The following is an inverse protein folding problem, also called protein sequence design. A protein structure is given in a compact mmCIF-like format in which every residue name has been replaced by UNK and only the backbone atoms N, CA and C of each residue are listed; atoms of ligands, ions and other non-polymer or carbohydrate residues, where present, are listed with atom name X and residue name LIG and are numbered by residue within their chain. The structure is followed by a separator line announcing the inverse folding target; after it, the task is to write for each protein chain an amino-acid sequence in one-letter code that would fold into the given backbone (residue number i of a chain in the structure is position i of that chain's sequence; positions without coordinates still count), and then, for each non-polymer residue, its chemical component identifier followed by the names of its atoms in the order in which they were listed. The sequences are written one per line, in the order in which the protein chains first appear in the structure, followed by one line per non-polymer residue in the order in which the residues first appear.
data_IF_812360282397
#
_entry.id   IF_812360282397
#
_cell.length_a   1.000
_cell.length_b   1.000
_cell.length_c   1.000
_cell.angle_alpha   90.00
_cell.angle_beta   90.00
_cell.angle_gamma   90.00
#
_symmetry.space_group_name_H-M   'P 1'
#
loop_
_entity.id
_entity.type
_entity.pdbx_description
1 polymer ?
#
# COMPACT_ATOMS: atom_id res chain seq x y z
N UNK A 1 8.76 11.94 -6.47
CA UNK A 1 8.09 11.41 -6.86
C UNK A 1 8.16 10.87 -8.18
N UNK A 2 9.53 11.38 -8.92
CA UNK A 2 9.63 11.05 -10.53
C UNK A 2 10.79 9.55 -9.74
N UNK A 3 11.60 9.31 -8.58
CA UNK A 3 12.24 8.22 -8.70
C UNK A 3 11.37 6.84 -8.19
N UNK A 4 9.71 7.28 -7.46
CA UNK A 4 8.62 6.07 -7.68
C UNK A 4 8.15 5.63 -8.47
N UNK A 5 8.01 6.72 -9.85
CA UNK A 5 7.71 6.55 -10.98
C UNK A 5 8.76 5.55 -11.71
N UNK A 6 9.94 5.33 -11.85
CA UNK A 6 11.48 4.97 -12.12
C UNK A 6 10.81 3.77 -11.31
N UNK A 7 11.13 3.42 -9.92
CA UNK A 7 10.99 1.92 -9.21
C UNK A 7 10.12 1.67 -9.99
N UNK A 8 8.55 1.82 -10.27
CA UNK A 8 7.75 0.99 -10.26
C UNK A 8 7.45 0.71 -11.83
N UNK A 9 8.39 1.48 -13.10
CA UNK A 9 8.78 1.00 -14.17
C UNK A 9 9.67 0.17 -14.00
N UNK A 10 10.72 0.04 -13.41
CA UNK A 10 11.80 -1.02 -13.62
C UNK A 10 10.87 -2.47 -12.87
N UNK A 11 10.10 -1.83 -12.09
CA UNK A 11 9.15 -3.41 -11.21
C UNK A 11 8.39 -4.03 -12.30
N UNK A 12 7.74 -3.42 -13.05
CA UNK A 12 6.78 -3.86 -14.45
C UNK A 12 7.61 -4.32 -14.82
N UNK A 13 8.43 -3.59 -15.66
CA UNK A 13 9.79 -4.33 -16.50
C UNK A 13 10.35 -5.65 -16.41
N UNK A 14 10.97 -5.81 -15.46
CA UNK A 14 10.91 -6.90 -14.17
C UNK A 14 9.54 -8.39 -14.64
N UNK A 15 8.76 -7.78 -13.89
CA UNK A 15 7.42 -8.71 -14.50
C UNK A 15 7.34 -9.10 -15.34
N UNK A 16 7.17 -8.09 -16.21
CA UNK A 16 6.94 -8.80 -17.93
C UNK A 16 7.79 -9.61 -18.32
N UNK A 17 8.57 -9.37 -18.55
CA UNK A 17 9.83 -9.93 -19.29
C UNK A 17 10.69 -10.87 -18.89
N UNK A 18 11.10 -10.73 -17.22
CA UNK A 18 11.76 -11.99 -16.88
C UNK A 18 11.12 -13.00 -15.65
N UNK A 19 10.02 -12.67 -15.23
CA UNK A 19 9.08 -13.84 -14.40
C UNK A 19 8.48 -14.71 -15.19
N UNK A 20 8.02 -14.41 -16.52
CA UNK A 20 7.48 -15.55 -17.18
C UNK A 20 8.62 -16.42 -17.81
N UNK A 21 9.84 -16.03 -17.92
CA UNK A 21 10.90 -17.20 -18.05
C UNK A 21 11.15 -17.92 -16.96
N UNK A 22 11.77 -17.13 -15.52
CA UNK A 22 11.71 -17.89 -14.05
C UNK A 22 10.49 -19.14 -13.70
N UNK A 23 9.44 -18.62 -14.39
CA UNK A 23 8.66 -19.93 -13.91
C UNK A 23 8.70 -20.93 -14.72
N UNK A 24 9.38 -20.54 -15.99
CA UNK A 24 9.44 -22.15 -17.22
C UNK A 24 10.74 -22.96 -16.16
N UNK A 25 11.63 -22.48 -15.26
CA UNK A 25 12.31 -22.72 -14.39
C UNK A 25 12.35 -23.50 -13.34
N UNK A 26 11.72 -22.48 -12.46
CA UNK A 26 10.78 -23.44 -10.94
C UNK A 26 9.96 -21.64 -10.54
N UNK A 27 9.19 -22.59 -9.63
CA UNK A 27 7.85 -21.46 -9.16
C UNK A 27 8.69 -20.75 -8.04
N UNK A 28 9.25 -21.82 -7.25
CA UNK A 28 10.52 -21.09 -5.95
C UNK A 28 11.35 -20.15 -6.71
N UNK A 29 11.71 -20.16 -7.57
CA UNK A 29 12.81 -19.04 -8.32
C UNK A 29 12.24 -17.84 -8.81
N UNK A 30 10.98 -18.15 -9.58
CA UNK A 30 10.11 -17.15 -9.83
C UNK A 30 9.41 -15.70 -8.67
N UNK A 31 8.47 -16.90 -7.59
CA UNK A 31 8.57 -15.73 -6.70
C UNK A 31 9.93 -15.14 -5.97
N UNK A 32 10.86 -15.86 -5.67
CA UNK A 32 12.40 -15.68 -5.24
C UNK A 32 12.64 -14.37 -6.24
N UNK A 33 12.44 -14.16 -6.96
CA UNK A 33 13.20 -13.35 -7.99
C UNK A 33 11.75 -11.72 -7.71
N UNK A 34 10.91 -12.04 -7.30
CA UNK A 34 10.04 -10.86 -7.10
C UNK A 34 10.37 -10.34 -5.55
N UNK A 35 11.00 -11.03 -4.83
CA UNK A 35 11.26 -10.30 -3.20
C UNK A 35 12.69 -9.63 -3.97
N UNK A 36 13.68 -10.25 -4.71
CA UNK A 36 14.74 -9.49 -5.20
C UNK A 36 14.73 -7.91 -6.19
N UNK A 37 13.66 -8.26 -6.73
CA UNK A 37 13.17 -6.70 -7.78
C UNK A 37 12.99 -5.66 -6.91
N UNK A 38 12.25 -6.14 -5.79
CA UNK A 38 12.06 -4.67 -4.95
C UNK A 38 13.36 -4.47 -4.02
N UNK A 39 14.16 -4.93 -4.01
CA UNK A 39 15.71 -4.18 -3.82
C UNK A 39 16.51 -3.29 -4.76
N UNK A 40 16.46 -4.27 -6.11
CA UNK A 40 16.94 -3.72 -7.24
C UNK A 40 16.46 -2.14 -7.45
N UNK A 41 14.65 -2.55 -7.87
CA UNK A 41 13.84 -1.22 -7.93
C UNK A 41 14.06 0.29 -6.85
N UNK A 42 14.48 -0.03 -5.72
CA UNK A 42 15.18 0.63 -4.71
C UNK A 42 16.24 1.08 -4.70
N UNK A 43 16.90 0.38 -5.09
CA UNK A 43 18.33 0.78 -5.62
C UNK A 43 18.32 2.09 -6.29
N UNK A 44 18.10 1.64 -7.97
CA UNK A 44 17.54 2.59 -8.96
C UNK A 44 17.05 3.73 -8.71
N UNK A 45 16.09 3.93 -7.74
CA UNK A 45 15.02 5.28 -7.45
C UNK A 45 16.32 6.06 -6.37
N UNK A 46 16.81 5.02 -5.71
CA UNK A 46 18.29 5.69 -4.97
C UNK A 46 18.69 6.73 -5.83
N UNK A 47 19.35 5.63 -7.02
CA UNK A 47 20.66 6.35 -7.52
C UNK A 47 19.72 7.86 -8.45
N UNK A 48 18.56 7.43 -9.59
CA UNK A 48 17.82 8.30 -9.83
C UNK A 48 17.77 9.80 -8.62
N UNK A 49 17.17 9.73 -7.17
CA UNK A 49 17.24 10.62 -6.40
C UNK A 49 18.77 11.22 -6.48
N UNK A 50 19.98 10.70 -6.37
CA UNK A 50 20.65 11.17 -6.40
C UNK A 50 21.72 12.00 -7.61
N UNK A 51 21.52 11.49 -8.76
CA UNK A 51 21.25 12.28 -10.11
C UNK A 51 20.74 14.03 -10.14
N UNK A 52 19.34 13.70 -9.31
CA UNK A 52 18.30 14.98 -9.42
C UNK A 52 19.11 15.89 -8.08
N UNK A 53 19.90 15.16 -7.45
CA UNK A 53 20.65 16.15 -6.20
C UNK A 53 20.85 17.75 -7.24
N UNK A 54 20.48 18.88 -6.81
CA UNK A 54 21.33 19.86 -6.97
C UNK A 54 22.85 20.03 -6.69
N UNK A 55 23.27 20.15 -7.64
CA UNK A 55 24.69 20.36 -7.65
C UNK A 55 25.04 21.54 -6.31
N UNK A 56 24.56 21.98 -5.50
CA UNK A 56 25.22 23.06 -4.58
C UNK A 56 26.39 21.98 -3.80
N UNK A 57 27.48 23.18 -3.73
CA UNK A 57 28.95 22.65 -2.93
C UNK A 57 28.24 21.82 -1.63
N UNK A 58 28.02 21.02 -1.68
CA UNK A 58 28.25 20.09 -0.24
C UNK A 58 29.33 21.06 0.56
N UNK A 59 29.30 22.09 1.70
CA UNK A 59 30.32 22.19 2.14
C UNK A 59 30.27 21.70 3.15
N UNK A 60 31.45 21.00 3.96
CA UNK A 60 31.63 20.02 5.31
C UNK A 60 31.15 20.97 6.28
N UNK A 61 30.70 21.73 6.62
CA UNK A 61 29.17 22.36 7.36
C UNK A 61 27.92 21.27 7.48
N UNK A 62 28.02 21.26 6.21
CA UNK A 62 26.27 20.73 5.75
C UNK A 62 26.34 19.42 6.07
N UNK A 63 27.86 18.76 6.73
CA UNK A 63 27.65 17.47 7.59
C UNK A 63 27.79 17.21 9.14
N UNK A 64 27.77 18.47 9.74
CA UNK A 64 27.62 18.67 10.85
C UNK A 64 26.15 18.33 11.46
N UNK A 65 26.02 17.46 11.86
CA UNK A 65 24.71 17.06 12.31
C UNK A 65 24.41 17.81 13.67
N UNK A 66 23.40 18.49 13.48
CA UNK A 66 22.36 19.66 14.74
C UNK A 66 21.55 17.79 15.28
N UNK A 67 22.30 17.87 16.67
CA UNK A 67 21.64 17.00 17.76
C UNK A 67 20.41 17.20 17.71
N UNK A 68 19.82 18.40 17.82
CA UNK A 68 18.55 19.17 18.08
C UNK A 68 17.72 18.47 17.15
N UNK A 69 18.09 19.01 15.57
CA UNK A 69 17.30 18.33 14.76
C UNK A 69 17.30 16.96 14.35
N UNK A 70 18.35 15.83 14.82
CA UNK A 70 18.39 14.45 15.04
C UNK A 70 16.66 14.08 16.06
N UNK A 71 17.08 14.78 17.46
CA UNK A 71 16.42 14.54 18.67
C UNK A 71 15.04 14.32 17.83
N UNK A 72 14.75 15.85 16.91
CA UNK A 72 13.07 15.91 16.50
C UNK A 72 12.28 15.13 15.99
N UNK A 73 13.35 14.77 14.56
CA UNK A 73 13.37 13.43 13.73
C UNK A 73 13.17 11.88 14.63
N UNK A 74 13.86 11.93 15.40
CA UNK A 74 14.09 10.61 16.06
C UNK A 74 12.38 10.83 17.07
N UNK A 75 11.58 11.70 17.08
CA UNK A 75 11.17 11.66 18.63
C UNK A 75 9.41 11.27 17.65
N UNK A 76 9.53 11.65 16.31
CA UNK A 76 8.63 11.45 15.13
C UNK A 76 8.58 10.28 14.50
N UNK A 77 9.56 10.12 13.93
CA UNK A 77 10.01 8.96 13.78
C UNK A 77 9.72 7.38 14.67
N UNK A 78 10.39 7.10 15.42
CA UNK A 78 10.40 6.34 16.61
C UNK A 78 9.07 5.64 16.60
N UNK A 79 7.65 6.53 17.30
CA UNK A 79 6.39 5.94 17.68
C UNK A 79 5.97 5.54 16.01
N UNK A 80 6.30 6.42 14.96
CA UNK A 80 5.55 6.18 13.65
C UNK A 80 5.90 4.83 13.32
N UNK A 81 7.52 4.48 12.95
CA UNK A 81 7.67 3.12 13.13
C UNK A 81 7.34 2.14 14.34
N UNK A 82 6.90 2.30 15.33
CA UNK A 82 6.45 1.39 16.55
C UNK A 82 5.18 1.35 15.99
N UNK A 83 4.04 1.76 15.43
CA UNK A 83 3.25 2.20 15.15
C UNK A 83 2.74 0.83 13.68
N UNK A 84 3.64 1.31 12.66
CA UNK A 84 4.17 0.15 11.79
C UNK A 84 4.48 -1.11 12.07
N UNK A 85 5.11 -0.97 12.64
CA UNK A 85 5.92 -2.33 12.98
C UNK A 85 4.46 -3.42 13.88
N UNK A 86 3.36 -2.90 14.76
CA UNK A 86 2.31 -3.44 15.25
C UNK A 86 1.33 -3.93 13.97
N UNK A 87 1.59 -2.86 13.22
CA UNK A 87 0.91 -3.53 11.80
C UNK A 87 1.33 -4.76 11.14
N UNK A 88 2.62 -4.57 11.11
CA UNK A 88 3.44 -5.86 10.25
C UNK A 88 3.58 -7.04 10.74
N UNK A 89 3.29 -7.29 12.35
CA UNK A 89 3.02 -7.93 13.10
C UNK A 89 1.80 -8.19 12.86
N UNK A 90 0.72 -7.99 12.67
CA UNK A 90 -0.39 -8.30 12.88
C UNK A 90 -0.78 -9.50 11.84
N UNK A 91 0.06 -8.26 10.06
CA UNK A 91 0.00 -8.84 9.10
C UNK A 91 0.73 -10.72 8.83
N UNK A 92 1.82 -10.65 10.14
CA UNK A 92 2.51 -11.82 9.21
C UNK A 92 1.89 -13.02 10.40
N UNK A 93 0.87 -12.60 11.49
CA UNK A 93 -0.01 -13.56 12.25
C UNK A 93 -1.27 -13.60 11.55
N UNK A 94 -1.38 -12.66 10.49
CA UNK A 94 -2.57 -13.35 9.72
C UNK A 94 -3.28 -14.66 9.22
N UNK A 95 -1.92 -14.59 8.32
CA UNK A 95 -2.11 -16.47 8.18
C UNK A 95 -1.74 -17.74 8.54
N UNK A 96 -0.87 -17.44 9.69
CA UNK A 96 -0.93 -18.61 10.78
C UNK A 96 -1.91 -18.59 11.70
N UNK A 97 -2.61 -17.90 12.21
CA UNK A 97 -4.17 -17.76 13.12
C UNK A 97 -5.07 -18.05 12.28
N UNK A 98 -5.13 -17.83 10.58
CA UNK A 98 -6.42 -18.59 9.72
C UNK A 98 -6.01 -20.14 9.65
N UNK A 99 -4.43 -20.27 9.40
CA UNK A 99 -4.32 -21.80 8.88
C UNK A 99 -4.67 -22.60 10.39
N UNK A 100 -4.36 -21.82 11.55
CA UNK A 100 -4.62 -23.10 12.51
C UNK A 100 -5.92 -23.30 12.87
N UNK A 101 -6.93 -21.95 12.24
CA UNK A 101 -8.24 -22.14 13.04
C UNK A 101 -8.64 -22.86 11.93
N UNK A 102 -8.61 -22.83 10.35
CA UNK A 102 -8.99 -23.78 9.48
C UNK A 102 -9.11 -25.16 9.56
N UNK A 103 -7.51 -25.55 10.01
CA UNK A 103 -7.06 -26.89 10.07
C UNK A 103 -7.63 -27.59 11.31
N UNK A 104 -8.19 -26.82 12.58
CA UNK A 104 -9.11 -27.18 13.39
C UNK A 104 -10.27 -27.49 13.21
N UNK A 105 -10.93 -26.64 12.28
CA UNK A 105 -12.25 -27.17 11.95
C UNK A 105 -12.29 -28.26 10.83
N UNK A 106 -11.24 -28.95 10.38
CA UNK A 106 -11.11 -30.07 9.15
C UNK A 106 -10.71 -29.81 8.28
N UNK A 107 -10.49 -28.50 7.64
CA UNK A 107 -9.91 -28.52 6.36
C UNK A 107 -8.65 -28.72 6.07
N UNK A 108 -8.36 -29.39 4.99
CA UNK A 108 -7.12 -29.34 4.20
C UNK A 108 -6.20 -28.91 4.10
N UNK A 109 -4.97 -28.37 4.08
CA UNK A 109 -3.99 -27.52 3.91
C UNK A 109 -3.85 -27.08 2.63
N UNK A 110 -4.42 -27.89 1.39
CA UNK A 110 -4.45 -27.00 0.20
C UNK A 110 -5.46 -26.27 0.03
N UNK A 111 -6.84 -26.98 0.08
CA UNK A 111 -8.06 -25.80 0.99
C UNK A 111 -7.46 -24.51 1.38
N UNK A 112 -6.58 -24.47 2.27
CA UNK A 112 -6.52 -23.30 3.11
C UNK A 112 -5.34 -22.24 2.04
N UNK A 113 -4.76 -22.69 1.86
CA UNK A 113 -3.97 -22.46 0.80
C UNK A 113 -4.33 -21.24 -0.36
N UNK A 114 -5.36 -22.18 -0.89
CA UNK A 114 -5.93 -21.58 -2.32
C UNK A 114 -7.19 -20.76 -2.06
N UNK A 115 -7.60 -20.87 -1.01
CA UNK A 115 -8.86 -19.73 0.04
C UNK A 115 -7.70 -18.58 0.15
N UNK A 116 -7.23 -19.00 0.69
CA UNK A 116 -6.07 -17.54 0.92
C UNK A 116 -5.57 -16.72 0.20
N UNK A 117 -5.36 -17.15 -1.11
CA UNK A 117 -4.40 -16.81 -2.28
C UNK A 117 -5.48 -16.45 -3.00
N UNK A 118 -6.95 -16.67 -2.76
CA UNK A 118 -8.34 -15.86 -3.59
C UNK A 118 -8.53 -14.31 -3.09
N UNK A 119 -8.23 -14.64 -1.36
CA UNK A 119 -8.80 -13.67 -0.84
C UNK A 119 -7.71 -12.64 -1.00
N UNK A 120 -6.59 -13.36 -0.98
CA UNK A 120 -5.17 -12.11 -0.65
C UNK A 120 -5.11 -11.67 -2.04
N UNK A 121 -4.88 -12.45 -3.41
CA UNK A 121 -4.51 -12.23 -4.48
C UNK A 121 -5.63 -11.36 -5.56
N UNK A 122 -6.45 -11.64 -5.35
CA UNK A 122 -7.98 -10.89 -5.76
C UNK A 122 -8.65 -10.04 -5.20
N UNK A 123 -9.19 -10.57 -4.13
CA UNK A 123 -10.41 -9.42 -3.40
C UNK A 123 -9.65 -8.99 -2.93
N UNK A 124 -8.40 -8.46 -1.86
CA UNK A 124 -8.02 -7.67 -1.07
C UNK A 124 -7.31 -6.57 -2.62
N UNK A 125 -6.71 -7.41 -3.52
CA UNK A 125 -5.97 -6.32 -4.68
C UNK A 125 -7.71 -5.75 -5.27
N UNK A 126 -8.40 -6.17 -5.53
CA UNK A 126 -9.49 -5.54 -5.91
C UNK A 126 -9.96 -4.39 -5.01
N UNK A 127 -10.11 -4.57 -3.58
CA UNK A 127 -11.09 -3.81 -2.71
C UNK A 127 -9.88 -2.93 -2.29
N UNK A 128 -8.38 -2.38 -2.69
CA UNK A 128 -7.43 -1.72 -2.61
C UNK A 128 -7.33 -0.83 -3.74
N UNK A 129 -7.85 -1.19 -4.65
CA UNK A 129 -7.94 -0.12 -5.87
C UNK A 129 -8.66 1.42 -5.70
N UNK A 130 -9.76 1.57 -5.17
CA UNK A 130 -10.19 2.64 -4.23
C UNK A 130 -9.05 3.65 -3.58
N UNK A 131 -8.46 3.06 -2.88
CA UNK A 131 -7.23 3.58 -1.72
C UNK A 131 -6.35 4.77 -3.05
N UNK A 132 -6.35 4.58 -4.35
CA UNK A 132 -5.40 5.38 -5.15
C UNK A 132 -5.58 6.73 -4.51
N UNK A 133 -7.51 7.12 -4.61
CA UNK A 133 -8.18 8.56 -4.67
C UNK A 133 -7.86 9.23 -3.42
N UNK A 134 -7.90 8.21 -2.42
CA UNK A 134 -8.10 8.55 -0.55
C UNK A 134 -6.52 9.03 -0.69
N UNK A 135 -5.21 8.12 -0.79
CA UNK A 135 -4.27 8.66 -0.97
C UNK A 135 -4.00 9.86 -1.59
N UNK A 136 -4.49 10.08 -2.67
CA UNK A 136 -4.33 10.85 -3.55
C UNK A 136 -4.30 12.39 -2.91
N UNK A 137 -5.86 12.02 -2.81
CA UNK A 137 -6.58 13.56 -1.84
C UNK A 137 -5.93 13.51 -0.44
N UNK A 138 -5.37 12.61 0.62
CA UNK A 138 -4.37 13.19 1.58
C UNK A 138 -3.26 13.25 1.70
N UNK A 139 -2.37 13.02 0.30
CA UNK A 139 -1.09 13.80 0.29
C UNK A 139 -1.10 15.37 -0.78
N UNK A 140 -2.21 15.18 -1.36
CA UNK A 140 -2.53 16.56 -1.63
C UNK A 140 -3.07 17.83 -0.84
N UNK A 141 -3.57 17.42 0.79
CA UNK A 141 -4.16 17.67 1.57
C UNK A 141 -2.99 18.00 2.76
N UNK A 142 -2.34 17.13 2.79
CA UNK A 142 -0.89 17.29 3.75
C UNK A 142 -0.25 18.75 3.57
N UNK A 143 0.41 19.17 2.64
CA UNK A 143 1.30 20.61 2.66
C UNK A 143 -0.13 21.58 3.03
N UNK A 144 -1.12 21.63 2.66
CA UNK A 144 -2.05 22.80 3.09
C UNK A 144 -2.30 22.53 4.68
N UNK A 145 -2.41 21.53 4.71
CA UNK A 145 -2.89 21.22 6.57
C UNK A 145 -1.76 21.69 7.63
N UNK A 146 -0.30 21.43 6.76
CA UNK A 146 0.47 21.24 7.60
C UNK A 146 1.48 23.05 7.61
N UNK A 147 0.87 23.66 6.33
CA UNK A 147 1.30 25.03 6.58
C UNK A 147 0.53 25.71 7.51
N UNK A 148 -1.10 25.46 7.02
CA UNK A 148 -1.74 26.21 8.02
C UNK A 148 -2.11 25.48 9.57
N UNK A 149 -1.69 24.79 9.95
CA UNK A 149 -1.63 24.26 11.05
C UNK A 149 -0.71 25.12 12.18
N UNK A 150 0.86 25.46 10.98
CA UNK A 150 1.49 26.22 11.55
C UNK A 150 1.44 27.87 11.98
N UNK A 151 0.83 28.19 10.93
CA UNK A 151 -0.22 29.36 11.29
C UNK A 151 -0.92 29.81 11.82
N UNK A 152 -1.48 28.63 13.08
CA UNK A 152 -2.80 28.17 13.56
C UNK A 152 -3.93 28.36 13.42
N UNK A 153 -4.04 28.18 12.09
CA UNK A 153 -5.62 28.25 11.38
C UNK A 153 -6.11 27.49 11.67
N UNK A 154 -6.83 27.13 12.79
CA UNK A 154 -7.68 25.84 12.45
C UNK A 154 -8.77 25.59 12.06
N UNK A 155 -9.43 26.74 11.49
CA UNK A 155 -10.65 26.97 10.71
C UNK A 155 -10.39 25.87 9.33
N UNK A 156 -9.00 26.51 8.57
CA UNK A 156 -8.68 25.70 7.19
C UNK A 156 -8.43 24.46 7.52
N UNK A 157 -7.32 24.37 8.30
CA UNK A 157 -7.22 22.86 8.95
C UNK A 157 -8.21 21.81 9.12
N UNK A 158 -9.60 22.15 9.78
CA UNK A 158 -10.63 21.38 10.15
C UNK A 158 -11.76 21.19 9.24
N UNK A 159 -11.69 22.41 8.04
CA UNK A 159 -12.53 22.33 6.67
C UNK A 159 -11.36 21.24 5.71
N UNK A 160 -10.61 21.49 5.35
CA UNK A 160 -9.63 20.38 4.49
C UNK A 160 -9.82 19.22 4.98
N UNK A 161 -10.09 18.66 6.49
CA UNK A 161 -10.13 17.57 6.69
C UNK A 161 -11.21 17.28 6.35
N UNK A 162 -12.19 17.80 6.90
CA UNK A 162 -13.52 17.96 7.23
C UNK A 162 -13.87 17.15 5.41
N UNK A 163 -13.65 17.91 4.50
CA UNK A 163 -13.65 17.88 2.77
C UNK A 163 -13.15 16.67 2.30
N UNK A 164 -11.86 16.53 2.79
CA UNK A 164 -11.22 15.29 2.41
C UNK A 164 -11.88 14.21 2.86
N UNK A 165 -12.23 13.71 4.25
CA UNK A 165 -13.25 12.50 4.92
C UNK A 165 -14.56 12.83 3.89
N UNK A 166 -14.91 13.90 3.59
CA UNK A 166 -16.12 13.66 2.93
C UNK A 166 -16.00 12.92 1.40
N UNK A 167 -15.03 13.24 0.56
CA UNK A 167 -14.65 12.78 -0.53
C UNK A 167 -14.12 11.51 -0.01
N UNK A 168 -13.43 10.90 0.76
CA UNK A 168 -12.73 9.26 0.99
C UNK A 168 -14.04 8.80 0.91
N UNK A 169 -14.84 9.44 1.70
CA UNK A 169 -16.20 8.49 2.40
C UNK A 169 -17.08 8.54 1.18
N UNK A 170 -17.72 9.52 -0.11
CA UNK A 170 -18.22 9.13 -0.98
C UNK A 170 -17.60 8.34 -2.39
N UNK A 171 -16.45 8.35 -2.33
CA UNK A 171 -15.41 7.32 -2.93
C UNK A 171 -15.91 6.21 -2.43
N UNK A 172 -15.85 5.90 -1.44
CA UNK A 172 -15.34 4.45 -0.30
C UNK A 172 -16.84 3.96 -0.65
N UNK A 173 -17.94 4.37 -0.47
CA UNK A 173 -19.27 4.40 -0.43
C UNK A 173 -19.78 3.76 -2.16
N UNK A 174 -19.37 4.70 -3.52
CA UNK A 174 -19.71 4.09 -4.14
C UNK A 174 -19.06 3.23 -4.97
N UNK A 175 -17.95 3.18 -4.91
CA UNK A 175 -16.82 1.40 -4.98
C UNK A 175 -17.06 0.13 -4.03
N UNK A 176 -17.87 0.41 -2.93
CA UNK A 176 -18.68 -0.36 -1.82
C UNK A 176 -19.67 -1.15 -3.13
N UNK A 177 -20.77 -0.22 -3.11
CA UNK A 177 -22.13 -0.23 -4.12
C UNK A 177 -21.58 -1.50 -4.95
N UNK A 178 -20.65 -0.31 -5.83
CA UNK A 178 -20.23 -1.35 -7.04
C UNK A 178 -19.91 -2.63 -6.99
N UNK A 179 -18.85 -3.11 -5.70
CA UNK A 179 -18.42 -4.08 -5.62
C UNK A 179 -19.32 -5.03 -5.19
N UNK A 180 -20.15 -4.70 -3.94
CA UNK A 180 -21.64 -5.90 -3.71
C UNK A 180 -22.32 -6.02 -4.96
N UNK A 181 -22.75 -4.89 -6.05
CA UNK A 181 -23.70 -5.29 -6.79
C UNK A 181 -22.90 -6.18 -8.10
N UNK A 182 -21.96 -5.84 -8.32
CA UNK A 182 -21.32 -6.59 -9.84
C UNK A 182 -19.67 -7.06 -9.57
N UNK A 183 -19.78 -7.62 -8.44
CA UNK A 183 -18.32 -8.78 -8.17
C UNK A 183 -18.04 -9.77 -9.37
N UNK A 184 -18.74 -10.19 -9.46
CA UNK A 184 -18.73 -11.31 -10.63
C UNK A 184 -17.75 -10.22 -12.20
N UNK A 185 -18.96 -9.45 -12.79
CA UNK A 185 -18.56 -8.76 -13.51
C UNK A 185 -17.02 -8.15 -13.68
N UNK A 186 -16.77 -7.64 -12.01
CA UNK A 186 -15.20 -7.01 -12.53
C UNK A 186 -14.26 -8.02 -12.05
N UNK A 187 -14.89 -9.16 -11.39
CA UNK A 187 -13.62 -10.01 -11.05
C UNK A 187 -12.63 -10.79 -12.82
N UNK A 188 -14.27 -10.72 -13.61
CA UNK A 188 -13.93 -11.22 -14.85
C UNK A 188 -13.26 -10.75 -15.88
N UNK A 189 -13.63 -9.11 -15.41
CA UNK A 189 -12.95 -7.71 -16.14
C UNK A 189 -11.55 -8.33 -16.22
N UNK A 190 -11.19 -8.07 -14.68
CA UNK A 190 -9.49 -7.81 -14.39
C UNK A 190 -9.02 -8.91 -14.40
N UNK A 191 -9.43 -10.01 -14.22
CA UNK A 191 -8.72 -11.33 -13.49
C UNK A 191 -8.94 -12.28 -14.50
N UNK A 192 -9.97 -12.11 -15.35
CA UNK A 192 -10.06 -13.17 -16.08
C UNK A 192 -11.04 -14.41 -15.48
N UNK A 193 -11.62 -14.52 -14.10
CA UNK A 193 -12.38 -15.29 -13.36
C UNK A 193 -13.14 -14.89 -12.40
N UNK A 194 -14.40 -15.29 -11.67
CA UNK A 194 -15.08 -15.56 -10.89
C UNK A 194 -14.63 -15.81 -9.65
N UNK A 195 -13.61 -16.10 -9.64
CA UNK A 195 -13.54 -16.81 -8.04
C UNK A 195 -13.27 -15.61 -6.83
N UNK A 196 -13.43 -15.80 -5.48
CA UNK A 196 -13.27 -14.60 -4.69
C UNK A 196 -14.43 -13.66 -4.43
N UNK A 197 -15.42 -14.01 -5.81
CA UNK A 197 -16.75 -13.09 -5.64
C UNK A 197 -18.14 -12.58 -4.29
N UNK A 198 -18.00 -14.18 -3.80
CA UNK A 198 -18.94 -14.15 -2.46
C UNK A 198 -17.71 -13.50 -1.32
N UNK A 199 -16.85 -13.82 -1.10
CA UNK A 199 -15.54 -12.62 -0.70
C UNK A 199 -15.90 -11.37 -0.39
N UNK A 200 -15.86 -11.07 -1.93
CA UNK A 200 -15.50 -9.49 -2.30
C UNK A 200 -17.03 -9.07 -1.73
N UNK A 201 -18.48 -9.74 -1.97
CA UNK A 201 -19.77 -9.21 -1.47
C UNK A 201 -19.59 -8.98 0.13
N UNK A 202 -18.70 -10.12 0.84
CA UNK A 202 -18.91 -9.50 2.38
C UNK A 202 -17.53 -8.97 2.88
N UNK A 203 -16.40 -8.52 2.23
CA UNK A 203 -15.75 -7.41 2.92
C UNK A 203 -16.00 -6.55 2.50
N UNK A 204 -16.44 -6.47 0.92
CA UNK A 204 -16.18 -4.63 0.38
C UNK A 204 -17.11 -3.76 1.57
N UNK A 205 -18.17 -3.67 2.62
CA UNK A 205 -18.31 -2.83 3.44
C UNK A 205 -17.68 -2.23 4.12
N UNK A 206 -16.77 -3.12 5.16
CA UNK A 206 -15.97 -2.85 6.02
C UNK A 206 -14.64 -2.32 5.24
N UNK A 207 -14.47 -2.13 4.07
CA UNK A 207 -13.46 -1.43 3.33
C UNK A 207 -13.90 0.17 3.21
N UNK A 208 -14.70 0.49 3.34
CA UNK A 208 -15.27 2.08 3.71
C UNK A 208 -14.31 2.76 4.64
N UNK A 209 -14.03 1.71 5.94
CA UNK A 209 -13.40 2.09 6.87
C UNK A 209 -11.59 2.39 6.64
N UNK A 210 -11.48 1.25 5.66
CA UNK A 210 -9.83 1.92 5.17
C UNK A 210 -10.02 2.65 4.25
N UNK A 211 -10.56 2.91 3.56
CA UNK A 211 -10.74 4.08 2.64
C UNK A 211 -10.87 5.74 3.28
N UNK A 212 -11.05 5.51 4.72
CA UNK A 212 -11.66 6.79 5.61
C UNK A 212 -10.07 6.40 6.02
N UNK A 213 -9.16 5.54 6.68
CA UNK A 213 -8.21 5.80 7.50
C UNK A 213 -7.12 6.16 6.30
N UNK A 214 -6.94 5.91 4.94
CA UNK A 214 -6.05 6.54 3.89
C UNK A 214 -5.84 7.88 4.09
N UNK A 215 -7.27 8.71 4.93
CA UNK A 215 -6.69 10.12 4.99
C UNK A 215 -5.78 10.52 5.96
#
# INVERSE_FOLDING_TARGET
TFENICEQIVRLLFIIFIVPKLLNISLIVAISSLVLVNILSEGIAIIVMLLFIPNKSLDKESFKVDKNIVKDVLNISIPSTGSRLIGSISYFLEPIILTYAMLKSGSSLSLITSEYGIVTGYVYALLLIPSFFTMAISTSLLPIISKNYAERNMRIVKKGLSQGMLFSLLIGCFFTILFMLFPNYILKFIYNTTLGSDYVRLIAPFFIFHYIQDL
#
